data_IF_517670340958
#
_entry.id   IF_517670340958
#
_cell.length_a   1.000
_cell.length_b   1.000
_cell.length_c   1.000
_cell.angle_alpha   90.00
_cell.angle_beta   90.00
_cell.angle_gamma   90.00
#
_symmetry.space_group_name_H-M   'P 1'
#
loop_
_entity.id
_entity.type
_entity.pdbx_description
1 polymer ?
#
# COMPACT_ATOMS: atom_id res chain seq x y z
N UNK A 1 -8.57 16.08 8.22
CA UNK A 1 -7.66 14.42 9.00
C UNK A 1 -7.01 13.86 7.88
N UNK A 2 -5.58 13.66 8.45
CA UNK A 2 -4.59 13.22 7.15
C UNK A 2 -4.77 11.66 7.88
N UNK A 3 -3.86 11.00 6.45
CA UNK A 3 -3.58 9.75 6.33
C UNK A 3 -2.66 9.30 5.47
N UNK A 4 -1.33 8.98 6.11
CA UNK A 4 -0.04 9.05 5.61
C UNK A 4 0.29 7.15 5.03
N UNK A 5 0.21 6.84 3.91
CA UNK A 5 0.35 5.77 3.42
C UNK A 5 2.02 5.68 3.25
N UNK A 6 3.07 4.62 3.89
CA UNK A 6 3.76 4.15 3.58
C UNK A 6 3.73 3.18 3.40
N UNK A 7 4.57 2.36 1.63
CA UNK A 7 4.86 1.88 1.36
C UNK A 7 6.10 0.61 2.34
N UNK A 8 5.95 -0.48 2.36
CA UNK A 8 6.88 -1.31 3.02
C UNK A 8 8.28 -1.01 2.16
N UNK A 9 9.35 -1.06 3.27
CA UNK A 9 10.96 -0.75 2.32
C UNK A 9 11.18 -2.24 1.50
N UNK A 10 12.11 -2.10 0.56
CA UNK A 10 12.91 -3.16 -0.02
C UNK A 10 12.92 -4.25 0.36
N UNK A 11 12.44 -5.88 -0.27
CA UNK A 11 12.29 -7.03 0.01
C UNK A 11 13.68 -7.83 -0.42
N UNK A 12 13.59 -8.88 0.33
CA UNK A 12 15.07 -9.32 -0.31
C UNK A 12 14.79 -10.45 -1.32
N UNK A 13 14.28 -10.38 -2.58
CA UNK A 13 14.05 -11.10 -3.23
C UNK A 13 14.66 -10.66 -4.72
N UNK A 14 14.55 -11.62 -5.79
CA UNK A 14 15.37 -10.71 -7.33
C UNK A 14 14.37 -10.13 -7.44
N UNK A 15 14.63 -8.60 -8.22
CA UNK A 15 14.17 -8.10 -9.29
C UNK A 15 13.47 -8.63 -10.41
N UNK A 16 12.07 -8.12 -10.61
CA UNK A 16 10.96 -8.86 -11.40
C UNK A 16 10.09 -9.92 -11.23
N UNK A 17 10.31 -10.16 -9.78
CA UNK A 17 9.71 -11.72 -9.47
C UNK A 17 7.88 -11.11 -8.57
N UNK A 18 7.52 -11.61 -9.19
CA UNK A 18 5.26 -11.09 -8.76
C UNK A 18 5.38 -11.83 -7.24
N UNK A 19 5.26 -11.26 -6.11
CA UNK A 19 5.11 -11.62 -5.17
C UNK A 19 3.87 -11.00 -4.20
N UNK A 20 2.91 -10.58 -4.60
CA UNK A 20 1.62 -10.17 -4.63
C UNK A 20 1.23 -10.28 -2.78
N UNK A 21 1.21 -11.27 -2.22
CA UNK A 21 -0.11 -11.86 -1.06
C UNK A 21 1.78 -12.93 -0.92
N UNK A 22 2.04 -13.50 -1.47
CA UNK A 22 3.85 -13.86 -1.00
C UNK A 22 4.11 -13.17 0.56
N UNK A 23 4.42 -13.67 1.79
CA UNK A 23 5.23 -13.25 2.76
C UNK A 23 6.35 -13.57 2.44
N UNK A 24 7.27 -12.82 1.51
CA UNK A 24 8.79 -12.28 1.27
C UNK A 24 9.43 -11.67 2.42
N UNK A 25 10.75 -11.06 2.26
CA UNK A 25 11.32 -10.80 3.98
C UNK A 25 11.85 -9.31 3.13
N UNK A 26 12.33 -8.76 4.02
CA UNK A 26 13.03 -7.35 4.36
C UNK A 26 14.49 -7.21 3.82
N UNK A 27 14.83 -6.63 2.33
CA UNK A 27 16.00 -6.86 2.17
C UNK A 27 17.09 -6.24 3.52
N UNK A 28 16.44 -5.47 4.31
CA UNK A 28 17.52 -5.29 5.93
C UNK A 28 16.20 -5.26 6.94
N UNK A 29 16.81 -5.52 8.06
CA UNK A 29 16.55 -5.34 9.19
C UNK A 29 15.58 -4.35 9.09
N UNK A 30 14.28 -4.87 10.23
CA UNK A 30 13.10 -4.17 10.19
C UNK A 30 13.23 -2.51 10.85
N UNK A 31 14.27 -2.97 11.68
CA UNK A 31 14.91 -1.25 13.07
C UNK A 31 15.45 -0.51 11.61
N UNK A 32 15.96 -1.07 11.19
CA UNK A 32 17.19 0.48 9.67
C UNK A 32 15.89 1.01 8.59
N UNK A 33 14.55 0.02 8.52
CA UNK A 33 13.83 0.24 7.93
C UNK A 33 13.21 1.29 8.40
N UNK A 34 12.43 0.86 9.71
CA UNK A 34 11.79 1.83 10.42
C UNK A 34 11.81 3.36 10.79
N UNK A 35 13.28 2.95 11.24
CA UNK A 35 14.33 4.64 11.17
C UNK A 35 14.02 5.39 10.17
N UNK A 36 14.56 4.80 8.58
CA UNK A 36 14.88 5.26 7.64
C UNK A 36 12.98 6.13 7.74
N UNK A 37 12.21 5.45 7.65
CA UNK A 37 10.70 5.94 7.36
C UNK A 37 10.43 7.20 8.61
N UNK A 38 10.99 6.57 9.28
CA UNK A 38 10.52 7.95 10.41
C UNK A 38 11.46 9.33 10.63
N UNK A 39 12.75 9.37 10.06
CA UNK A 39 13.27 10.17 9.16
C UNK A 39 13.02 10.97 8.31
N UNK A 40 12.08 9.90 7.27
CA UNK A 40 11.58 11.02 6.21
C UNK A 40 9.96 11.47 6.88
N UNK A 41 9.39 11.16 7.41
CA UNK A 41 8.44 11.48 7.86
C UNK A 41 8.22 12.87 8.80
N UNK A 42 9.19 12.64 9.40
CA UNK A 42 10.00 14.11 10.33
C UNK A 42 10.36 15.52 9.58
N UNK A 43 10.93 14.81 8.39
CA UNK A 43 11.45 15.92 7.65
C UNK A 43 10.12 16.41 6.52
N UNK A 44 9.53 15.67 6.11
CA UNK A 44 7.82 15.85 5.79
C UNK A 44 7.38 16.99 6.57
N UNK A 45 7.46 16.96 7.58
CA UNK A 45 6.48 17.50 8.84
C UNK A 45 5.05 16.53 9.38
N UNK A 46 5.27 15.74 8.54
CA UNK A 46 4.22 14.78 8.94
C UNK A 46 3.58 14.59 10.44
N UNK A 47 2.04 14.76 10.74
CA UNK A 47 1.57 14.43 11.85
C UNK A 47 1.77 13.21 12.02
N UNK A 48 1.87 13.54 13.43
CA UNK A 48 2.27 11.85 14.70
C UNK A 48 0.92 11.07 14.48
N UNK A 49 0.99 9.90 14.26
CA UNK A 49 -0.79 8.85 14.03
C UNK A 49 -1.39 8.93 15.37
N UNK A 50 -2.69 8.78 15.98
CA UNK A 50 -3.07 8.21 16.63
C UNK A 50 -3.37 6.59 16.50
N UNK A 51 -3.10 6.34 15.11
CA UNK A 51 -3.33 4.56 15.10
C UNK A 51 -2.19 4.06 14.35
N UNK A 52 -1.68 3.22 14.45
CA UNK A 52 -1.23 2.45 12.86
C UNK A 52 -1.59 1.16 12.31
N UNK A 53 -1.91 1.11 10.63
CA UNK A 53 -2.61 0.42 10.42
C UNK A 53 -1.95 -0.23 9.60
N UNK A 54 -1.95 -2.18 9.32
CA UNK A 54 -0.72 -2.48 8.38
C UNK A 54 -1.06 -3.74 7.83
N UNK A 55 -0.71 -4.10 6.90
CA UNK A 55 -0.91 -5.45 6.07
C UNK A 55 -0.42 -5.89 7.02
N UNK A 56 -0.87 -7.53 7.57
CA UNK A 56 0.06 -8.42 8.25
C UNK A 56 0.71 -9.30 7.82
N UNK A 57 1.16 -8.88 5.97
CA UNK A 57 2.55 -9.91 5.64
C UNK A 57 3.81 -8.94 6.39
N UNK A 58 4.78 -9.72 6.72
CA UNK A 58 6.10 -9.60 7.49
C UNK A 58 6.99 -8.46 6.84
N UNK A 59 6.78 -7.91 5.77
CA UNK A 59 7.73 -6.96 5.24
C UNK A 59 6.80 -5.75 5.94
N UNK A 60 5.46 -5.38 6.13
CA UNK A 60 4.54 -4.69 6.21
C UNK A 60 4.69 -4.38 7.74
N UNK A 61 4.45 -5.70 8.22
CA UNK A 61 3.83 -5.74 9.93
C UNK A 61 5.22 -5.47 10.82
N UNK A 62 6.29 -6.18 10.53
CA UNK A 62 7.66 -5.64 11.13
C UNK A 62 8.08 -3.92 11.28
N UNK A 63 7.64 -3.49 9.92
CA UNK A 63 7.75 -2.08 10.32
C UNK A 63 6.79 -0.92 10.86
N UNK A 64 5.81 -1.37 10.80
CA UNK A 64 4.38 -1.01 11.39
C UNK A 64 4.42 -1.26 13.16
N UNK A 65 5.10 -1.91 13.45
CA UNK A 65 5.45 -2.66 14.86
C UNK A 65 5.92 -1.59 15.21
N UNK A 66 7.66 -1.52 14.77
CA UNK A 66 8.23 -0.09 15.19
C UNK A 66 7.97 1.36 15.11
N UNK A 67 7.06 1.78 14.27
CA UNK A 67 6.12 2.91 14.05
C UNK A 67 5.69 2.74 15.87
N UNK A 68 4.62 2.08 15.16
CA UNK A 68 3.47 2.18 16.43
C UNK A 68 3.92 2.44 18.07
N UNK A 69 4.94 1.73 18.28
CA UNK A 69 5.86 1.75 19.54
C UNK A 69 6.52 2.83 19.74
N UNK A 70 7.32 3.19 18.60
CA UNK A 70 7.65 4.91 18.61
C UNK A 70 7.08 5.71 18.73
N UNK A 71 6.15 5.96 18.22
CA UNK A 71 4.66 6.83 18.27
C UNK A 71 4.07 6.38 20.04
N UNK A 72 3.81 5.20 20.63
CA UNK A 72 3.29 4.92 21.98
C UNK A 72 1.67 5.19 21.67
N UNK A 73 1.32 4.20 19.96
CA UNK A 73 0.05 4.28 19.47
C UNK A 73 -0.66 3.09 19.01
N UNK A 74 -1.45 2.39 19.24
CA UNK A 74 -1.93 1.18 19.30
C UNK A 74 -1.68 0.85 17.55
N UNK A 75 -1.58 -0.62 17.17
CA UNK A 75 -1.49 -1.43 15.95
C UNK A 75 -2.69 -1.97 15.31
N UNK A 76 -3.20 -1.88 14.46
CA UNK A 76 -3.93 -2.47 13.77
C UNK A 76 -3.87 -3.23 12.51
N UNK A 77 -3.77 -4.73 12.36
CA UNK A 77 -3.61 -5.70 11.67
C UNK A 77 -4.76 -5.67 10.69
N UNK A 78 -4.85 -5.72 9.22
CA UNK A 78 -5.60 -6.01 8.81
C UNK A 78 -5.95 -7.06 7.57
N UNK A 79 -6.01 -7.59 7.12
CA UNK A 79 -5.86 -8.52 5.75
C UNK A 79 -6.60 -7.56 4.71
N UNK A 80 -7.25 -6.74 4.98
CA UNK A 80 -7.76 -5.90 3.69
C UNK A 80 -6.73 -4.93 3.28
N UNK A 81 -5.43 -4.47 3.94
CA UNK A 81 -4.25 -3.90 3.54
C UNK A 81 -3.61 -4.84 2.50
N UNK A 82 -3.39 -5.98 2.37
CA UNK A 82 -2.82 -6.76 1.90
C UNK A 82 -2.42 -6.35 0.55
N UNK A 83 -1.54 -6.56 -0.37
CA UNK A 83 -1.15 -6.77 -1.47
C UNK A 83 -2.36 -7.41 -2.56
N UNK A 84 -2.46 -6.93 -3.73
CA UNK A 84 -2.85 -7.98 -4.71
C UNK A 84 -2.43 -9.28 -4.73
N UNK A 85 -3.77 -10.45 -4.91
CA UNK A 85 -3.24 -11.70 -4.88
C UNK A 85 -3.08 -12.34 -6.12
N UNK A 86 -2.01 -12.39 -6.70
CA UNK A 86 -1.69 -13.28 -8.68
C UNK A 86 -1.83 -14.39 -8.42
N UNK A 87 -2.09 -14.88 -7.34
CA UNK A 87 -2.12 -16.61 -7.98
C UNK A 87 -0.51 -17.53 -8.43
N UNK A 88 -1.25 -18.25 -9.25
CA UNK A 88 -0.26 -18.93 -10.12
C UNK A 88 1.07 -18.01 -10.64
N UNK A 89 0.66 -16.98 -10.51
CA UNK A 89 2.01 -16.03 -10.92
C UNK A 89 3.06 -15.62 -9.65
N UNK A 90 2.72 -16.22 -8.47
CA UNK A 90 3.29 -15.45 -7.42
C UNK A 90 4.12 -16.41 -7.55
N UNK A 91 5.77 -15.54 -6.77
CA UNK A 91 6.88 -15.85 -6.55
C UNK A 91 7.42 -16.78 -8.55
N UNK A 92 6.90 -16.27 -9.22
CA UNK A 92 7.72 -16.13 -10.62
C UNK A 92 7.64 -14.84 -11.00
N UNK A 93 9.33 -14.92 -11.79
CA UNK A 93 9.39 -13.93 -13.10
C UNK A 93 8.35 -13.28 -13.96
N UNK A 94 8.15 -11.70 -14.06
CA UNK A 94 6.94 -11.24 -14.59
C UNK A 94 7.45 -11.90 -15.99
N UNK A 95 8.73 -12.03 -16.68
CA UNK A 95 9.43 -12.29 -17.78
C UNK A 95 8.93 -14.25 -18.41
N UNK A 96 8.58 -14.40 -17.01
CA UNK A 96 8.12 -16.16 -17.19
C UNK A 96 7.01 -16.48 -17.21
N UNK A 97 5.98 -15.63 -17.21
CA UNK A 97 4.86 -15.54 -17.41
C UNK A 97 3.94 -15.67 -18.68
N UNK A 98 3.35 -16.44 -19.22
CA UNK A 98 3.26 -16.12 -20.34
C UNK A 98 2.59 -15.06 -21.06
N UNK A 99 3.00 -14.98 -22.00
CA UNK A 99 2.70 -13.04 -23.16
C UNK A 99 1.20 -13.16 -23.22
N UNK A 100 0.80 -14.54 -23.72
CA UNK A 100 -0.60 -14.86 -24.26
C UNK A 100 -1.65 -14.09 -22.73
N UNK A 101 -1.01 -14.63 -21.68
CA UNK A 101 -1.38 -14.57 -20.10
C UNK A 101 -1.91 -13.49 -19.89
N UNK A 102 -0.49 -12.74 -20.05
CA UNK A 102 -0.02 -11.06 -19.76
C UNK A 102 -1.29 -10.14 -20.47
N UNK A 103 -1.37 -10.58 -22.07
CA UNK A 103 -2.30 -9.93 -22.39
C UNK A 103 -3.62 -9.71 -22.73
N UNK A 104 -4.18 -11.19 -22.27
CA UNK A 104 -5.79 -11.24 -21.48
C UNK A 104 -5.91 -10.34 -20.69
N UNK A 105 -5.02 -10.55 -19.52
CA UNK A 105 -4.98 -9.96 -18.21
C UNK A 105 -4.98 -8.30 -18.32
N UNK A 106 -4.43 -7.73 -19.10
CA UNK A 106 -4.24 -6.29 -19.56
C UNK A 106 -5.17 -5.91 -20.43
N UNK A 107 -6.11 -6.71 -21.34
CA UNK A 107 -7.46 -6.10 -22.21
C UNK A 107 -8.24 -6.11 -21.19
N UNK A 108 -8.81 -6.41 -20.43
CA UNK A 108 -9.23 -6.41 -18.99
C UNK A 108 -8.84 -6.65 -17.35
N UNK A 109 -8.13 -5.67 -17.35
CA UNK A 109 -7.79 -5.48 -16.31
C UNK A 109 -8.35 -5.75 -14.80
N UNK A 110 -10.11 -4.75 -15.09
CA UNK A 110 -10.65 -5.07 -13.78
C UNK A 110 -11.21 -6.02 -13.41
N UNK A 111 -11.36 -7.38 -14.55
CA UNK A 111 -12.27 -8.59 -14.19
C UNK A 111 -11.41 -9.40 -14.76
N UNK A 112 -10.28 -9.45 -15.64
CA UNK A 112 -9.34 -10.62 -15.65
C UNK A 112 -8.48 -11.27 -14.12
N UNK A 113 -9.02 -12.75 -14.27
CA UNK A 113 -8.12 -13.50 -13.22
C UNK A 113 -7.47 -14.76 -14.03
N UNK A 114 -6.30 -14.21 -15.04
CA UNK A 114 -6.02 -15.61 -15.60
C UNK A 114 -4.81 -16.24 -14.56
N UNK A 115 -4.34 -15.48 -13.54
CA UNK A 115 -3.61 -16.09 -12.36
C UNK A 115 -4.49 -16.52 -11.11
N UNK A 116 -5.72 -16.66 -11.57
CA UNK A 116 -6.31 -17.64 -11.09
C UNK A 116 -6.89 -17.02 -9.48
N UNK A 117 -5.80 -15.66 -9.10
CA UNK A 117 -6.33 -15.11 -8.02
C UNK A 117 -7.20 -14.00 -7.78
N UNK A 118 -6.77 -12.53 -7.29
CA UNK A 118 -7.41 -11.81 -7.23
C UNK A 118 -8.15 -10.66 -8.12
N UNK A 119 -9.03 -10.33 -8.74
CA UNK A 119 -9.48 -9.52 -10.01
C UNK A 119 -8.87 -7.68 -9.07
N UNK A 120 -8.67 -6.88 -10.23
CA UNK A 120 -8.31 -5.58 -9.97
C UNK A 120 -9.70 -5.25 -9.06
N UNK A 121 -10.88 -5.79 -9.60
CA UNK A 121 -11.77 -4.80 -9.20
C UNK A 121 -12.27 -5.64 -7.34
N UNK A 122 -11.50 -6.62 -7.42
CA UNK A 122 -12.24 -7.48 -6.04
C UNK A 122 -11.14 -6.60 -5.26
N UNK A 123 -10.06 -6.74 -5.68
CA UNK A 123 -8.51 -5.76 -4.70
C UNK A 123 -8.91 -4.43 -4.42
N UNK A 124 -9.75 -3.69 -5.97
CA UNK A 124 -10.45 -2.17 -5.61
C UNK A 124 -11.35 -1.84 -4.44
N UNK A 125 -12.07 -3.38 -4.73
CA UNK A 125 -13.39 -3.35 -3.39
C UNK A 125 -13.04 -3.23 -2.39
N UNK A 126 -12.18 -4.77 -1.84
CA UNK A 126 -11.36 -4.39 -0.18
C UNK A 126 -10.57 -3.06 0.17
N UNK A 127 -9.59 -2.72 -0.71
CA UNK A 127 -8.93 -1.14 -0.17
C UNK A 127 -9.87 -0.08 -0.38
N UNK A 128 -11.03 -0.04 -1.20
CA UNK A 128 -11.72 0.92 -0.67
C UNK A 128 -12.50 0.75 0.88
N UNK A 129 -13.05 0.00 1.36
CA UNK A 129 -13.54 -0.89 2.25
C UNK A 129 -12.56 0.11 3.60
N UNK A 130 -11.27 -0.26 3.68
CA UNK A 130 -10.00 0.72 4.57
C UNK A 130 -9.93 1.54 4.34
N UNK A 131 -10.29 2.30 3.01
CA UNK A 131 -10.10 3.84 2.98
C UNK A 131 -11.54 4.78 3.95
N UNK A 132 -12.59 3.68 3.62
CA UNK A 132 -13.90 4.09 4.55
C UNK A 132 -14.05 4.02 5.62
N UNK A 133 -13.15 2.81 5.97
CA UNK A 133 -13.03 2.53 7.68
C UNK A 133 -11.73 3.60 8.39
N UNK A 134 -11.08 4.05 7.53
CA UNK A 134 -10.10 4.56 7.92
C UNK A 134 -10.58 6.57 8.21
N UNK A 135 -11.52 6.85 7.32
CA UNK A 135 -11.74 7.70 6.82
C UNK A 135 -13.23 8.19 7.84
N UNK A 136 -13.35 7.22 8.81
CA UNK A 136 -14.19 8.06 9.95
C UNK A 136 -13.66 8.13 11.31
N UNK A 137 -12.20 8.37 11.42
CA UNK A 137 -11.27 8.54 12.24
C UNK A 137 -11.48 10.17 11.91
N UNK A 138 -11.11 11.61 12.84
CA UNK A 138 -11.15 12.37 12.96
C UNK A 138 -9.46 13.44 12.89
N UNK A 139 -8.58 11.85 13.43
CA UNK A 139 -7.26 12.16 13.81
C UNK A 139 -6.47 11.30 12.74
N UNK A 140 -5.01 12.05 13.29
CA UNK A 140 -3.88 11.27 11.70
C UNK A 140 -3.92 10.08 12.00
N UNK A 141 -3.73 9.21 10.81
CA UNK A 141 -3.57 7.96 10.67
C UNK A 141 -2.41 7.46 9.95
N UNK A 142 -1.16 6.55 10.07
CA UNK A 142 -0.57 5.83 9.39
C UNK A 142 -1.23 4.70 9.17
N UNK A 143 -0.27 4.13 7.88
CA UNK A 143 -0.52 2.90 7.47
C UNK A 143 0.58 2.43 6.41
N UNK A 144 0.87 0.99 6.75
CA UNK A 144 2.01 0.05 6.29
C UNK A 144 1.95 -0.63 5.48
N UNK A 145 2.02 -0.85 3.98
CA UNK A 145 1.24 -1.31 3.08
C UNK A 145 2.06 -1.57 1.90
N UNK A 146 1.32 -1.74 1.02
CA UNK A 146 2.24 -1.95 -0.94
C UNK A 146 1.70 -0.86 -1.89
N UNK A 147 2.09 -1.10 -2.72
CA UNK A 147 2.25 0.25 -3.78
C UNK A 147 0.91 -0.16 -4.40
N UNK A 148 0.33 -1.21 -4.49
CA UNK A 148 -0.90 -1.01 -5.16
C UNK A 148 -2.01 -0.88 -4.72
N UNK A 149 -1.66 -1.60 -3.02
CA UNK A 149 -3.10 -0.82 -2.00
C UNK A 149 -2.78 0.97 -2.21
N UNK A 150 -1.78 1.38 -2.03
CA UNK A 150 -1.59 3.01 -1.91
C UNK A 150 -2.68 3.34 -3.11
N UNK A 151 -2.39 3.17 -4.22
CA UNK A 151 -2.59 3.77 -5.82
C UNK A 151 -4.55 3.54 -5.53
N UNK A 152 -4.60 2.53 -5.02
CA UNK A 152 -6.03 1.98 -5.39
C UNK A 152 -6.94 2.60 -4.19
N UNK A 153 -6.11 2.90 -2.89
CA UNK A 153 -6.71 4.31 -1.62
C UNK A 153 -6.93 5.25 -2.34
N UNK A 154 -5.38 6.14 -2.95
CA UNK A 154 -5.46 7.45 -3.42
C UNK A 154 -6.65 7.63 -4.36
N UNK A 155 -6.76 6.54 -5.55
CA UNK A 155 -8.02 6.90 -6.51
C UNK A 155 -9.48 6.74 -5.81
N UNK A 156 -9.52 5.97 -5.02
CA UNK A 156 -10.96 6.06 -4.12
C UNK A 156 -10.90 6.91 -3.52
N UNK A 157 -10.37 7.95 -2.48
CA UNK A 157 -10.46 9.08 -1.84
C UNK A 157 -10.41 9.98 -2.74
N UNK A 158 -9.79 10.03 -3.57
CA UNK A 158 -9.47 11.42 -4.49
C UNK A 158 -10.85 11.33 -5.74
N UNK A 159 -11.26 10.61 -5.49
CA UNK A 159 -12.69 10.05 -6.89
C UNK A 159 -12.03 10.02 -7.97
N UNK A 160 -10.55 9.66 -8.38
CA UNK A 160 -9.83 9.64 -9.91
C UNK A 160 -10.28 8.32 -10.62
N UNK A 161 -9.85 8.10 -11.74
CA UNK A 161 -9.99 6.80 -12.27
C UNK A 161 -8.67 6.21 -11.53
N UNK A 162 -8.55 4.88 -11.54
CA UNK A 162 -7.53 3.95 -10.78
C UNK A 162 -6.23 3.92 -12.12
N UNK A 163 -7.00 3.66 -13.19
CA UNK A 163 -5.87 3.69 -14.18
C UNK A 163 -5.16 5.07 -14.33
N UNK A 164 -5.69 6.36 -13.85
CA UNK A 164 -4.71 7.24 -14.05
C UNK A 164 -3.19 7.13 -12.75
N UNK A 165 -3.68 6.36 -12.04
CA UNK A 165 -2.68 6.41 -10.71
C UNK A 165 -1.55 4.87 -10.81
N UNK A 166 -1.88 4.08 -11.81
CA UNK A 166 -1.16 2.88 -11.99
C UNK A 166 0.19 2.89 -12.51
N UNK A 167 0.42 3.91 -13.42
CA UNK A 167 1.90 4.29 -13.43
C UNK A 167 2.63 5.06 -12.50
N UNK A 168 1.58 5.99 -11.43
CA UNK A 168 2.56 6.82 -10.54
C UNK A 168 3.46 6.09 -9.50
N UNK A 169 4.90 6.58 -9.52
CA UNK A 169 5.69 5.68 -8.49
C UNK A 169 5.28 5.86 -7.61
N UNK A 170 5.76 4.92 -6.50
CA UNK A 170 5.56 4.69 -4.82
C UNK A 170 6.85 3.68 -4.68
N UNK A 171 7.96 4.53 -4.17
CA UNK A 171 9.12 3.84 -4.14
C UNK A 171 9.31 2.84 -2.79
N UNK A 172 9.61 1.90 -2.46
CA UNK A 172 10.09 0.88 -1.39
C UNK A 172 10.66 2.03 -0.14
N UNK A 173 9.88 1.89 1.05
CA UNK A 173 9.80 2.90 1.97
C UNK A 173 9.36 4.30 1.55
N UNK A 174 8.62 4.73 0.69
CA UNK A 174 8.20 5.36 0.05
C UNK A 174 6.73 5.88 1.07
N UNK A 175 6.11 7.30 1.02
CA UNK A 175 5.34 8.00 1.75
C UNK A 175 4.40 8.59 0.81
N UNK A 176 3.37 8.47 0.90
CA UNK A 176 1.71 8.91 -0.01
C UNK A 176 1.31 9.84 1.03
N UNK A 177 0.98 11.13 1.22
CA UNK A 177 0.07 11.89 2.34
C UNK A 177 -1.22 12.46 1.86
N UNK A 178 -1.85 12.06 2.26
CA UNK A 178 -3.40 12.35 1.84
C UNK A 178 -4.12 13.26 2.75
N UNK A 179 -4.81 14.10 2.63
CA UNK A 179 -5.81 15.32 4.00
C UNK A 179 -7.26 15.47 3.14
N UNK A 180 -8.00 14.38 3.89
CA UNK A 180 -8.95 15.16 4.06
C UNK A 180 -9.62 16.29 4.58
N UNK A 181 -10.65 17.29 3.88
CA UNK A 181 -11.10 18.69 4.23
C UNK A 181 -12.49 18.40 4.79
N UNK A 182 -12.58 18.18 5.58
CA UNK A 182 -14.00 17.93 6.41
C UNK A 182 -15.37 18.79 6.13
N UNK A 183 -15.32 19.79 5.92
CA UNK A 183 -15.79 20.83 5.43
C UNK A 183 -16.39 21.01 3.50
N UNK A 184 -15.31 20.62 3.29
CA UNK A 184 -15.30 20.47 1.70
C UNK A 184 -15.95 19.23 1.42
N UNK A 185 -15.76 17.96 2.20
CA UNK A 185 -15.79 16.73 1.65
C UNK A 185 -15.00 16.01 0.48
N UNK A 186 -13.74 16.64 0.65
CA UNK A 186 -12.71 16.43 -0.32
C UNK A 186 -11.30 15.91 0.17
N UNK A 187 -10.84 15.28 -0.35
CA UNK A 187 -9.57 14.84 -0.38
C UNK A 187 -8.55 15.43 -1.22
N UNK A 188 -7.49 15.72 -0.68
CA UNK A 188 -6.36 16.20 -1.54
C UNK A 188 -4.59 15.43 -1.22
N UNK A 189 -3.92 15.74 -1.87
CA UNK A 189 -2.46 14.91 -2.00
C UNK A 189 -1.40 16.24 -1.69
N UNK A 190 -1.24 15.94 -0.20
CA UNK A 190 -0.13 16.82 0.49
C UNK A 190 1.49 16.15 0.28
N UNK A 191 1.78 15.27 -0.16
CA UNK A 191 2.79 14.92 -0.80
C UNK A 191 2.42 13.26 -1.06
N UNK A 192 3.34 12.99 -2.48
CA UNK A 192 3.75 11.87 -3.10
C UNK A 192 5.01 11.70 -3.15
N UNK A 193 5.61 10.51 -3.14
CA UNK A 193 7.31 10.19 -3.26
C UNK A 193 7.05 9.98 -4.51
N UNK A 194 8.10 10.29 -5.37
CA UNK A 194 8.55 10.38 -6.81
C UNK A 194 9.73 9.44 -6.77
#
# INVERSE_FOLDING_TARGET
MDVVLIRHPAVGVEPGLCYGRSDVPLAAPADAGAQAVRAHLSVLGAPLPEQVWTSPLTRCASIAERLAQACGVPLQREADWQEMDFGAWEMRRWDDIDRAALDAWAADLMHACAHGGESVARFAARVARQADAVARFDRPQWAVTHAGVIRVFAAHVLCVPLDTLLSRPVPAGGVVWLRADAAAGTWEVVHWDE
#
